data_IF_965765669486
#
_entry.id   IF_965765669486
#
_cell.length_a   1.000
_cell.length_b   1.000
_cell.length_c   1.000
_cell.angle_alpha   90.00
_cell.angle_beta   90.00
_cell.angle_gamma   90.00
#
_symmetry.space_group_name_H-M   'P 1'
#
loop_
_entity.id
_entity.type
_entity.pdbx_description
1 polymer ?
#
# COMPACT_ATOMS: atom_id res chain seq x y z
N UNK A 1 -7.18 4.48 -9.06
CA UNK A 1 -5.89 4.59 -8.60
C UNK A 1 -6.01 5.69 -7.53
N UNK A 2 -5.13 5.17 -5.91
CA UNK A 2 -3.89 3.99 -6.21
C UNK A 2 -4.47 2.78 -5.95
N UNK A 3 -5.26 2.56 -5.76
CA UNK A 3 -5.79 1.20 -5.33
C UNK A 3 -5.92 -0.01 -6.40
N UNK A 4 -5.90 0.46 -7.42
CA UNK A 4 -6.57 -0.81 -8.66
C UNK A 4 -4.90 -0.81 -9.37
N UNK A 5 -4.63 -2.09 -9.94
CA UNK A 5 -3.60 -2.08 -10.96
C UNK A 5 -4.24 -1.81 -12.33
N UNK A 6 -5.34 -1.25 -12.51
CA UNK A 6 -5.88 -1.00 -13.82
C UNK A 6 -6.83 0.06 -13.59
N UNK A 7 -6.50 1.08 -14.99
CA UNK A 7 -6.36 2.62 -15.06
C UNK A 7 -7.11 2.91 -16.42
N UNK A 8 -8.46 3.47 -16.05
CA UNK A 8 -8.48 4.10 -18.16
C UNK A 8 -8.40 5.42 -18.09
N UNK A 9 -7.81 5.79 -19.34
CA UNK A 9 -7.73 8.12 -20.04
C UNK A 9 -8.81 7.80 -20.96
N UNK A 10 -9.41 8.44 -20.53
CA UNK A 10 -10.66 8.96 -21.90
C UNK A 10 -10.01 10.25 -22.62
N UNK A 11 -10.11 10.05 -23.92
CA UNK A 11 -9.96 11.31 -24.58
C UNK A 11 -11.05 11.48 -25.22
N UNK A 12 -12.44 12.49 -25.08
CA UNK A 12 -13.07 13.01 -25.86
C UNK A 12 -12.80 14.12 -26.15
N UNK A 13 -13.50 14.51 -27.87
CA UNK A 13 -13.08 15.62 -28.63
C UNK A 13 -14.02 16.31 -29.04
N UNK A 14 -14.69 17.15 -29.24
CA UNK A 14 -15.99 18.13 -29.98
C UNK A 14 -15.63 17.91 -31.07
N UNK A 15 -14.21 18.07 -32.16
CA UNK A 15 -14.03 18.39 -33.14
C UNK A 15 -12.87 17.48 -33.72
N UNK A 16 -12.44 17.38 -34.40
CA UNK A 16 -11.20 16.88 -34.38
C UNK A 16 -9.74 17.63 -34.41
N UNK A 17 -9.19 17.50 -33.79
CA UNK A 17 -7.73 17.91 -33.08
C UNK A 17 -6.50 17.42 -32.61
N UNK A 18 -5.07 17.93 -33.36
CA UNK A 18 -3.67 17.24 -33.32
C UNK A 18 -3.16 17.57 -31.88
N UNK A 19 -2.63 16.33 -31.45
CA UNK A 19 -1.30 17.18 -30.03
C UNK A 19 -1.40 15.64 -29.85
N UNK A 20 0.03 16.08 -28.92
CA UNK A 20 0.72 14.70 -28.18
C UNK A 20 -0.15 14.17 -26.64
N UNK A 21 -0.57 13.38 -26.39
CA UNK A 21 -0.70 13.13 -24.61
C UNK A 21 0.07 12.18 -24.48
N UNK A 22 0.75 12.71 -23.37
CA UNK A 22 2.08 12.07 -22.49
C UNK A 22 1.00 11.49 -21.49
N UNK A 23 1.79 10.56 -21.06
CA UNK A 23 1.70 9.61 -20.16
C UNK A 23 2.47 9.46 -19.18
N UNK A 24 2.41 9.64 -18.05
CA UNK A 24 3.89 9.74 -16.72
C UNK A 24 3.59 8.47 -16.39
N UNK A 25 4.85 7.49 -16.90
CA UNK A 25 4.90 6.05 -16.70
C UNK A 25 5.91 6.62 -14.74
N UNK A 26 5.42 5.61 -13.69
CA UNK A 26 5.71 5.40 -12.56
C UNK A 26 6.83 4.79 -12.33
N UNK A 27 8.10 5.64 -11.52
CA UNK A 27 9.29 4.44 -11.21
C UNK A 27 9.11 3.24 -10.54
N UNK A 28 8.19 2.98 -9.84
CA UNK A 28 7.53 2.27 -8.72
C UNK A 28 7.11 1.19 -9.92
N UNK A 29 6.57 1.28 -10.93
CA UNK A 29 5.99 0.07 -11.85
C UNK A 29 7.19 -0.60 -12.16
N UNK A 30 6.99 -1.91 -12.17
CA UNK A 30 8.00 -3.30 -12.86
C UNK A 30 7.28 -3.50 -14.41
N UNK A 31 6.32 -3.38 -14.53
CA UNK A 31 5.58 -4.26 -16.10
C UNK A 31 4.68 -3.73 -16.50
N UNK A 32 4.26 -1.84 -16.75
CA UNK A 32 2.91 -1.23 -16.57
C UNK A 32 2.81 -1.40 -18.19
N UNK A 33 1.84 -1.72 -18.63
CA UNK A 33 1.34 -1.84 -20.06
C UNK A 33 0.33 -0.71 -20.40
N UNK A 34 0.27 -0.20 -21.30
CA UNK A 34 -0.65 0.96 -21.68
C UNK A 34 -0.56 0.70 -23.21
N UNK A 35 -2.38 0.92 -23.75
CA UNK A 35 -2.62 1.02 -25.18
C UNK A 35 -3.68 0.89 -25.36
N UNK A 36 -4.05 1.08 -26.42
CA UNK A 36 -5.63 1.12 -26.90
C UNK A 36 -5.94 0.40 -27.38
N UNK A 37 -7.09 -0.18 -27.48
CA UNK A 37 -7.79 -2.01 -27.75
C UNK A 37 -6.99 -2.94 -27.30
N UNK A 38 -6.66 -3.95 -28.24
CA UNK A 38 -5.83 -4.88 -28.05
C UNK A 38 -4.21 -4.80 -28.12
N UNK A 39 -4.00 -3.67 -28.75
CA UNK A 39 -2.55 -2.93 -28.35
C UNK A 39 -2.24 -2.75 -27.40
N UNK A 40 -0.78 -3.56 -26.26
CA UNK A 40 -0.68 -2.98 -25.36
C UNK A 40 0.68 -3.20 -25.41
N UNK A 41 1.46 -1.91 -24.78
CA UNK A 41 2.90 -2.20 -24.84
C UNK A 41 3.67 -2.05 -23.79
N UNK A 42 5.03 -1.87 -23.21
CA UNK A 42 5.44 -1.92 -22.35
C UNK A 42 6.73 -0.57 -22.42
N UNK A 43 6.07 0.30 -21.99
CA UNK A 43 7.24 1.46 -21.76
C UNK A 43 8.17 1.58 -21.03
N UNK A 44 9.35 2.18 -21.03
CA UNK A 44 10.23 2.39 -19.86
C UNK A 44 9.46 3.19 -18.52
N UNK A 45 9.75 2.55 -17.32
CA UNK A 45 9.85 3.47 -16.15
C UNK A 45 10.32 5.06 -16.24
N UNK A 46 9.81 5.96 -15.63
CA UNK A 46 10.42 6.86 -14.87
C UNK A 46 10.18 7.56 -15.88
N UNK A 47 9.76 7.57 -17.13
CA UNK A 47 9.94 8.50 -18.49
C UNK A 47 8.42 8.65 -18.46
N UNK A 48 7.76 9.58 -19.46
CA UNK A 48 6.71 9.53 -20.47
C UNK A 48 6.55 8.76 -21.89
N UNK A 49 5.47 8.51 -22.07
CA UNK A 49 5.24 7.81 -22.66
C UNK A 49 4.04 8.41 -24.11
N UNK A 50 4.48 8.80 -25.07
CA UNK A 50 3.30 9.69 -26.00
C UNK A 50 2.66 8.89 -26.98
N UNK A 51 1.84 9.64 -27.03
CA UNK A 51 0.55 9.40 -27.86
C UNK A 51 0.46 10.75 -29.14
N UNK A 52 1.08 10.26 -29.78
CA UNK A 52 0.97 11.59 -31.21
C UNK A 52 0.10 11.29 -32.05
N UNK A 53 -1.36 11.94 -32.31
CA UNK A 53 -2.49 11.71 -33.64
C UNK A 53 -3.07 12.63 -33.43
N UNK A 54 -3.99 13.07 -34.79
CA UNK A 54 -5.28 13.43 -34.75
C UNK A 54 -6.52 12.59 -34.26
N UNK A 55 -7.25 13.37 -33.06
CA UNK A 55 -8.02 12.54 -31.86
C UNK A 55 -9.42 12.85 -32.84
N UNK A 56 -10.00 11.71 -32.97
CA UNK A 56 -11.47 11.87 -33.43
C UNK A 56 -12.44 11.52 -32.18
N UNK A 57 -13.56 11.80 -32.03
CA UNK A 57 -14.77 11.41 -31.12
C UNK A 57 -13.95 11.23 -29.83
N UNK A 58 -14.15 9.60 -29.36
CA UNK A 58 -13.65 9.47 -28.12
C UNK A 58 -12.50 8.30 -28.40
N UNK A 59 -11.25 8.20 -27.55
CA UNK A 59 -10.47 7.25 -27.44
C UNK A 59 -10.18 6.89 -26.05
N UNK A 60 -9.94 5.34 -25.73
CA UNK A 60 -9.44 5.17 -24.73
C UNK A 60 -8.46 4.49 -24.77
N UNK A 61 -7.69 4.62 -23.44
CA UNK A 61 -6.76 4.09 -23.40
C UNK A 61 -7.01 3.44 -21.92
N UNK A 62 -5.76 1.65 -21.74
CA UNK A 62 -5.71 1.28 -20.88
C UNK A 62 -4.53 0.90 -20.22
N UNK A 63 -4.25 1.43 -18.81
CA UNK A 63 -3.68 1.07 -17.84
C UNK A 63 -3.53 -0.01 -17.46
N UNK A 64 -1.96 -0.74 -16.91
CA UNK A 64 -2.16 -2.06 -16.24
C UNK A 64 -0.99 -1.89 -15.66
N UNK A 65 -0.57 -1.52 -14.06
CA UNK A 65 0.94 -1.60 -13.91
C UNK A 65 0.98 -2.72 -13.32
N UNK A 66 0.12 -3.74 -13.16
CA UNK A 66 0.51 -5.56 -12.51
C UNK A 66 1.22 -5.31 -11.25
N UNK A 67 1.06 -4.39 -10.53
CA UNK A 67 1.43 -4.27 -9.48
C UNK A 67 1.43 -5.54 -8.34
N UNK A 68 2.74 -5.74 -7.45
CA UNK A 68 2.38 -7.20 -6.61
C UNK A 68 2.99 -6.84 -5.20
N UNK A 69 2.37 -7.08 -4.13
CA UNK A 69 2.84 -6.49 -3.01
C UNK A 69 4.54 -7.58 -2.97
N UNK A 70 5.36 -6.44 -1.88
CA UNK A 70 6.50 -6.77 -2.00
C UNK A 70 6.81 -5.61 -0.63
N UNK A 71 8.01 -6.45 -0.15
CA UNK A 71 8.60 -5.93 1.33
C UNK A 71 9.69 -5.12 0.89
N UNK A 72 9.78 -3.76 1.17
CA UNK A 72 10.75 -2.69 0.98
C UNK A 72 11.68 -2.69 2.48
N UNK A 73 13.14 -3.27 2.24
CA UNK A 73 14.02 -3.11 3.12
C UNK A 73 14.10 -1.46 3.76
N UNK A 74 13.88 -1.19 4.99
CA UNK A 74 14.44 -0.52 5.64
C UNK A 74 15.82 0.02 6.43
N UNK A 75 16.09 0.62 7.31
CA UNK A 75 17.19 0.76 8.18
C UNK A 75 16.95 -0.39 9.47
N UNK A 76 17.42 -0.90 10.31
CA UNK A 76 17.58 -1.71 10.84
C UNK A 76 16.82 -3.13 10.85
N UNK A 77 17.25 -3.25 9.94
CA UNK A 77 16.59 -4.30 9.23
C UNK A 77 15.02 -4.62 9.36
N UNK A 78 14.01 -4.10 9.60
CA UNK A 78 12.46 -3.30 9.39
C UNK A 78 12.05 -3.36 8.20
N UNK A 79 11.11 -3.60 7.48
CA UNK A 79 10.62 -3.74 5.96
C UNK A 79 9.26 -3.18 6.61
N UNK A 80 8.68 -2.36 5.30
CA UNK A 80 7.48 -2.01 4.86
C UNK A 80 7.02 -2.41 3.68
N UNK A 81 5.49 -2.90 3.67
CA UNK A 81 4.88 -3.47 2.54
C UNK A 81 3.98 -2.55 1.58
N UNK A 82 4.61 -2.86 0.27
CA UNK A 82 4.10 -2.28 -0.63
C UNK A 82 3.42 -3.02 -2.01
N UNK A 83 2.73 -2.00 -2.66
CA UNK A 83 1.75 -2.43 -3.61
C UNK A 83 1.42 -1.13 -4.80
N UNK A 84 2.21 -0.95 -5.45
CA UNK A 84 2.38 0.08 -6.44
C UNK A 84 2.24 1.56 -5.92
N UNK A 85 1.74 2.59 -5.53
CA UNK A 85 1.59 3.68 -5.25
C UNK A 85 1.95 3.66 -3.63
N UNK A 86 1.35 2.38 -2.92
CA UNK A 86 0.56 2.45 -1.36
C UNK A 86 1.81 2.01 -0.85
N UNK A 87 1.70 2.03 0.24
CA UNK A 87 2.19 1.54 1.41
C UNK A 87 1.41 0.96 2.48
N UNK A 88 1.07 -0.38 3.02
CA UNK A 88 0.50 -1.24 3.74
C UNK A 88 1.00 -1.13 5.46
N UNK A 89 -0.12 -0.84 6.42
CA UNK A 89 0.59 -1.18 7.97
C UNK A 89 -0.51 -1.97 8.23
N UNK A 90 -0.19 -2.50 9.57
CA UNK A 90 -0.94 -2.98 10.38
C UNK A 90 -1.59 -2.33 11.18
N UNK A 91 -3.06 -2.02 11.25
CA UNK A 91 -3.63 -0.96 11.99
C UNK A 91 -3.69 -1.36 13.82
N UNK A 92 -3.32 -0.95 14.64
CA UNK A 92 -3.53 -1.26 15.91
C UNK A 92 -4.73 -0.48 16.53
N UNK A 93 -5.37 -1.27 17.27
CA UNK A 93 -6.36 -0.63 17.99
C UNK A 93 -6.40 -0.03 19.34
N UNK A 94 -6.69 0.64 18.92
CA UNK A 94 -6.29 2.60 20.50
C UNK A 94 -7.56 3.06 20.68
N UNK A 95 -7.32 3.19 22.17
CA UNK A 95 -7.95 4.48 22.99
C UNK A 95 -7.52 5.84 22.42
N UNK A 96 -8.81 6.76 22.18
CA UNK A 96 -8.69 7.48 21.73
C UNK A 96 -8.96 8.98 23.08
N UNK A 97 -8.01 9.54 23.46
CA UNK A 97 -8.14 10.34 24.86
C UNK A 97 -8.13 11.77 24.32
N UNK A 98 -8.91 12.87 24.32
CA UNK A 98 -8.81 14.34 23.76
C UNK A 98 -8.51 15.23 24.77
N UNK A 99 -7.96 15.97 24.24
CA UNK A 99 -6.80 17.05 24.98
C UNK A 99 -7.54 18.55 25.81
N UNK A 100 -7.63 18.85 26.95
CA UNK A 100 -8.32 19.56 27.22
C UNK A 100 -7.85 20.84 26.55
N UNK A 101 -9.02 21.71 26.51
CA UNK A 101 -9.13 22.92 25.87
C UNK A 101 -9.29 22.74 24.27
N UNK A 102 -9.47 21.87 23.56
CA UNK A 102 -9.36 21.42 21.96
C UNK A 102 -10.64 22.35 21.71
N UNK A 103 -10.34 23.39 20.17
CA UNK A 103 -11.75 23.99 19.51
C UNK A 103 -11.51 23.18 18.63
N UNK A 104 -12.81 23.07 18.29
CA UNK A 104 -13.56 22.32 17.15
C UNK A 104 -13.25 23.13 16.22
N UNK A 105 -13.13 22.88 14.56
CA UNK A 105 -12.74 21.69 14.24
C UNK A 105 -11.40 20.53 14.41
N UNK A 106 -10.43 21.70 14.80
CA UNK A 106 -9.09 21.29 15.16
C UNK A 106 -8.71 20.68 16.48
N UNK A 107 -9.63 18.92 16.81
CA UNK A 107 -8.89 18.65 18.08
C UNK A 107 -8.19 17.71 18.28
N UNK A 108 -7.31 17.97 19.25
CA UNK A 108 -6.06 17.08 19.16
C UNK A 108 -6.18 16.27 20.43
N UNK A 109 -5.64 14.89 20.14
CA UNK A 109 -6.09 13.93 21.00
C UNK A 109 -5.12 12.99 21.37
N UNK A 110 -4.30 11.85 22.08
CA UNK A 110 -3.71 10.99 22.20
C UNK A 110 -4.66 9.67 21.71
N UNK A 111 -3.79 8.94 21.16
CA UNK A 111 -3.78 7.67 20.42
C UNK A 111 -2.67 6.73 21.46
N UNK A 112 -3.63 5.67 22.45
CA UNK A 112 -3.02 4.97 23.35
C UNK A 112 -3.06 3.33 22.47
N UNK A 113 -2.45 2.39 22.47
CA UNK A 113 -2.43 1.20 21.74
C UNK A 113 -3.28 0.53 22.47
N UNK A 114 -4.29 -0.23 22.38
CA UNK A 114 -5.07 -1.43 23.41
C UNK A 114 -5.30 -2.77 22.35
N UNK A 115 -4.92 -2.63 21.20
CA UNK A 115 -4.27 -3.87 20.82
C UNK A 115 -3.06 -4.21 20.46
N UNK A 116 -2.62 -5.73 20.40
CA UNK A 116 -2.00 -6.46 19.86
C UNK A 116 -1.02 -5.34 18.48
N UNK A 117 0.61 -5.09 18.74
CA UNK A 117 1.30 -4.33 17.44
C UNK A 117 2.88 -4.51 17.49
N UNK A 118 2.73 -5.17 18.59
CA UNK A 118 4.60 -6.25 18.20
C UNK A 118 4.75 -7.18 17.79
N UNK A 119 4.67 -7.09 16.31
CA UNK A 119 4.44 -8.57 15.54
C UNK A 119 5.95 -8.57 14.39
N UNK A 120 6.47 -9.41 14.08
CA UNK A 120 6.81 -9.98 12.51
C UNK A 120 5.92 -10.56 11.92
N UNK A 121 6.80 -10.26 10.55
CA UNK A 121 6.06 -10.49 9.05
C UNK A 121 6.56 -12.05 9.39
N UNK A 122 6.02 -13.42 9.04
CA UNK A 122 6.74 -14.32 8.27
C UNK A 122 6.76 -14.34 7.20
N UNK A 123 7.55 -14.80 6.18
CA UNK A 123 7.67 -14.96 5.07
C UNK A 123 9.11 -15.81 4.36
N UNK A 124 8.64 -17.30 3.53
CA UNK A 124 9.60 -17.77 3.24
C UNK A 124 10.75 -17.10 2.41
N UNK A 125 10.44 -16.46 1.25
CA UNK A 125 11.59 -15.45 0.58
C UNK A 125 10.83 -14.04 0.87
N UNK A 126 11.80 -13.08 1.06
CA UNK A 126 10.87 -11.79 1.56
C UNK A 126 11.12 -11.31 -0.63
N UNK A 127 11.91 -12.37 -1.18
CA UNK A 127 11.67 -11.31 -2.66
C UNK A 127 10.44 -11.97 -3.34
N UNK A 128 9.69 -12.95 -2.91
CA UNK A 128 8.53 -13.88 -3.33
C UNK A 128 7.54 -13.80 -2.40
N UNK A 129 7.42 -12.24 -1.30
CA UNK A 129 6.50 -12.18 -0.51
C UNK A 129 4.88 -12.24 -1.08
N UNK A 130 5.12 -11.77 -2.24
CA UNK A 130 4.12 -11.68 -3.04
C UNK A 130 3.03 -13.11 -3.16
N UNK A 131 3.72 -14.20 -3.36
CA UNK A 131 3.31 -15.49 -2.89
C UNK A 131 2.66 -16.18 -1.41
N UNK A 132 3.08 -15.30 0.09
CA UNK A 132 2.75 -15.72 1.14
C UNK A 132 1.75 -14.58 1.78
N UNK A 133 0.94 -14.20 0.73
CA UNK A 133 -0.19 -13.09 1.19
C UNK A 133 -1.36 -13.50 0.08
N UNK A 134 -2.62 -13.19 0.61
CA UNK A 134 -4.00 -13.00 0.05
C UNK A 134 -4.39 -11.82 0.44
N UNK A 135 -5.13 -10.87 -0.72
CA UNK A 135 -5.67 -9.78 -0.23
C UNK A 135 -7.26 -9.72 -1.42
N UNK A 136 -7.71 -8.39 -0.66
CA UNK A 136 -9.15 -8.74 -1.21
C UNK A 136 -9.12 -6.69 -1.45
N UNK A 137 -9.44 -7.27 -2.97
CA UNK A 137 -10.07 -5.84 -3.39
C UNK A 137 -11.75 -5.15 -3.18
N UNK A 138 -11.68 -4.33 -2.56
CA UNK A 138 -13.49 -3.88 -2.27
C UNK A 138 -13.80 -2.72 -2.81
N UNK A 139 -15.42 -2.47 -2.98
CA UNK A 139 -15.73 -1.63 -3.46
C UNK A 139 -15.24 -0.26 -2.92
N UNK A 140 -15.04 0.22 -4.45
CA UNK A 140 -14.36 2.04 -3.65
C UNK A 140 -15.42 2.82 -3.16
N UNK A 141 -15.34 3.19 -1.92
CA UNK A 141 -16.21 4.36 -1.32
C UNK A 141 -16.23 5.65 -1.48
N UNK A 142 -16.52 6.94 -0.95
CA UNK A 142 -16.62 8.09 -1.20
C UNK A 142 -14.98 8.42 -0.37
N UNK A 143 -15.07 7.61 0.84
CA UNK A 143 -13.71 7.35 1.28
C UNK A 143 -12.76 6.48 1.58
N UNK A 144 -11.93 6.41 0.30
CA UNK A 144 -11.33 5.13 0.53
C UNK A 144 -10.24 4.60 0.92
N UNK A 145 -9.95 5.80 2.29
CA UNK A 145 -8.67 5.74 2.77
C UNK A 145 -9.14 5.50 4.47
N UNK A 146 -10.25 4.28 4.15
CA UNK A 146 -11.36 4.29 6.00
C UNK A 146 -10.64 3.33 6.63
N UNK A 147 -10.11 2.83 7.85
CA UNK A 147 -10.27 1.87 8.43
C UNK A 147 -11.31 0.67 8.58
N UNK A 148 -12.56 1.45 8.92
CA UNK A 148 -13.61 0.66 8.78
C UNK A 148 -13.59 -0.22 7.42
N UNK A 149 -13.49 0.72 6.19
CA UNK A 149 -13.88 0.47 4.50
C UNK A 149 -12.97 0.44 3.61
N UNK A 150 -11.79 -0.14 4.02
CA UNK A 150 -10.65 -0.17 3.31
C UNK A 150 -10.84 -0.59 1.70
N UNK A 151 -10.32 0.15 0.60
CA UNK A 151 -10.28 -0.19 -1.06
C UNK A 151 -10.02 -1.53 -1.45
N UNK A 152 -8.99 -1.57 -0.11
CA UNK A 152 -7.96 -3.27 -0.68
C UNK A 152 -7.37 -3.84 0.84
N UNK A 153 -7.84 -5.04 1.23
CA UNK A 153 -7.37 -5.57 2.75
C UNK A 153 -6.16 -6.70 2.15
N UNK A 154 -4.94 -6.74 3.01
CA UNK A 154 -4.27 -7.90 2.62
C UNK A 154 -3.10 -8.71 4.14
N UNK A 155 -3.59 -10.16 3.86
CA UNK A 155 -2.97 -10.82 5.24
C UNK A 155 -1.82 -11.11 5.02
N UNK A 156 -0.96 -11.33 6.15
CA UNK A 156 -0.17 -12.46 5.41
C UNK A 156 0.03 -12.97 7.01
N UNK A 157 0.77 -14.26 7.35
CA UNK A 157 1.22 -14.76 8.42
C UNK A 157 2.32 -13.75 9.49
N UNK A 158 2.72 -13.87 10.91
CA UNK A 158 2.76 -13.21 11.59
C UNK A 158 3.09 -14.18 12.72
N UNK A 159 3.85 -13.60 13.45
CA UNK A 159 4.21 -13.72 15.02
C UNK A 159 4.74 -12.81 15.83
N UNK A 160 3.94 -12.88 17.32
CA UNK A 160 4.27 -11.79 18.15
C UNK A 160 5.63 -12.24 18.60
N UNK A 161 6.15 -10.72 18.74
CA UNK A 161 8.16 -10.82 19.33
C UNK A 161 8.16 -9.95 20.45
N UNK A 162 9.74 -10.16 20.74
CA UNK A 162 10.05 -9.08 22.01
C UNK A 162 9.87 -8.04 21.36
N UNK A 163 9.64 -6.90 21.26
CA UNK A 163 9.78 -5.57 21.22
C UNK A 163 8.96 -4.92 22.34
N UNK A 164 9.81 -3.98 22.88
CA UNK A 164 9.78 -2.67 24.19
C UNK A 164 9.60 -1.11 23.51
N UNK A 165 8.79 -0.79 24.44
CA UNK A 165 8.34 0.72 24.30
C UNK A 165 9.43 1.10 25.29
N UNK A 166 10.09 2.46 24.28
CA UNK A 166 10.48 3.78 25.05
C UNK A 166 10.08 4.88 24.58
N UNK A 167 9.97 5.55 25.81
CA UNK A 167 9.58 7.10 25.63
C UNK A 167 8.00 7.53 24.91
N UNK A 168 7.49 6.61 25.22
CA UNK A 168 5.95 5.98 24.81
C UNK A 168 6.55 5.83 22.62
N UNK A 169 7.22 5.38 22.50
CA UNK A 169 7.55 4.95 21.10
C UNK A 169 8.12 3.32 21.22
N UNK A 170 8.04 2.66 19.78
CA UNK A 170 8.52 1.35 19.68
C UNK A 170 9.98 1.53 19.71
N UNK A 171 10.98 0.89 20.13
CA UNK A 171 11.86 0.86 20.25
C UNK A 171 12.03 0.33 18.54
N UNK A 172 13.50 1.30 17.92
CA UNK A 172 13.87 1.21 16.70
C UNK A 172 14.31 -0.21 16.37
N UNK A 173 15.10 -0.79 16.87
CA UNK A 173 15.36 -2.12 16.82
C UNK A 173 14.79 -3.25 17.08
N UNK A 174 13.79 -4.03 17.16
CA UNK A 174 13.45 -4.73 17.76
C UNK A 174 14.13 -6.06 17.75
N UNK A 175 14.42 -7.01 18.66
CA UNK A 175 15.11 -8.49 18.96
C UNK A 175 13.82 -9.17 17.71
N UNK A 176 14.19 -9.56 17.03
CA UNK A 176 13.32 -10.34 16.03
C UNK A 176 12.73 -11.67 16.42
N UNK A 177 12.81 -12.27 18.34
CA UNK A 177 12.62 -13.05 18.04
C UNK A 177 11.51 -13.26 18.87
N UNK A 178 10.70 -14.63 18.31
CA UNK A 178 9.39 -15.11 18.70
C UNK A 178 8.82 -15.08 20.01
N UNK A 179 7.96 -13.94 20.67
CA UNK A 179 7.62 -14.37 22.24
C UNK A 179 6.87 -15.54 21.89
N UNK A 180 6.22 -16.00 21.28
CA UNK A 180 5.17 -17.60 21.32
C UNK A 180 5.79 -18.27 19.88
N UNK A 181 5.30 -19.57 19.81
CA UNK A 181 5.11 -20.19 18.55
C UNK A 181 3.90 -19.68 17.51
N UNK A 182 2.54 -19.45 18.37
CA UNK A 182 1.50 -19.31 17.47
C UNK A 182 1.55 -18.36 16.32
N UNK A 183 1.32 -18.75 14.95
CA UNK A 183 1.23 -17.85 14.20
C UNK A 183 0.38 -17.45 13.83
N UNK A 184 -0.03 -16.07 13.75
CA UNK A 184 -1.51 -14.88 13.77
C UNK A 184 -1.44 -14.35 12.29
N UNK A 185 -2.93 -14.23 11.81
CA UNK A 185 -3.14 -14.08 10.43
C UNK A 185 -3.21 -12.15 10.79
N UNK A 186 -1.88 -11.46 10.38
CA UNK A 186 -1.51 -9.74 10.28
C UNK A 186 -2.70 -9.25 8.99
N UNK A 187 -3.53 -8.90 9.34
CA UNK A 187 -3.94 -7.65 8.25
C UNK A 187 -4.01 -6.16 8.00
N UNK A 188 -3.12 -5.88 6.97
CA UNK A 188 -2.51 -4.85 6.35
C UNK A 188 -3.68 -4.07 5.27
N UNK A 189 -3.58 -2.71 5.96
CA UNK A 189 -4.53 -1.90 5.23
C UNK A 189 -3.66 -0.35 4.28
N UNK A 190 -4.14 -0.10 3.33
CA UNK A 190 -3.56 1.14 3.20
C UNK A 190 -2.68 2.43 4.25
N UNK A 191 -1.61 2.65 4.39
CA UNK A 191 -1.23 3.55 5.93
C UNK A 191 -2.08 4.60 5.92
N UNK A 192 -2.22 5.34 4.93
CA UNK A 192 -3.54 6.38 4.58
C UNK A 192 -4.48 6.34 5.06
N UNK A 193 -5.26 4.94 5.49
CA UNK A 193 -6.12 4.26 6.04
C UNK A 193 -6.49 3.79 7.27
N UNK A 194 -5.22 4.36 8.23
CA UNK A 194 -4.89 3.71 9.87
C UNK A 194 -4.79 5.30 10.61
N UNK A 195 -5.14 4.94 11.77
CA UNK A 195 -4.64 5.92 13.15
C UNK A 195 -3.19 6.02 13.27
N UNK A 196 -3.49 4.46 14.53
CA UNK A 196 -2.36 4.28 15.03
C UNK A 196 -2.25 2.68 14.24
N UNK A 197 -0.82 2.33 14.13
CA UNK A 197 -0.25 1.40 13.05
C UNK A 197 1.18 1.03 13.17
N UNK A 198 1.32 -0.11 13.14
CA UNK A 198 2.39 -0.52 12.63
C UNK A 198 2.81 -1.22 11.20
N UNK A 199 3.52 0.13 10.28
CA UNK A 199 4.32 -0.14 9.41
C UNK A 199 5.40 -0.80 8.70
N UNK A 200 6.71 -0.17 10.03
CA UNK A 200 7.50 -1.02 9.70
C UNK A 200 7.81 -2.21 10.71
N UNK A 201 7.86 -3.24 9.94
CA UNK A 201 7.85 -4.90 10.62
C UNK A 201 9.30 -5.32 10.49
N UNK A 202 9.86 -6.69 11.33
CA UNK A 202 10.94 -7.44 11.36
C UNK A 202 10.62 -8.22 10.52
N UNK A 203 11.10 -9.14 9.88
CA UNK A 203 10.38 -10.58 8.93
C UNK A 203 11.63 -11.73 9.46
N UNK A 204 11.01 -12.57 9.69
CA UNK A 204 11.14 -13.76 10.07
C UNK A 204 11.13 -14.41 9.07
N UNK A 205 12.77 -15.16 8.25
CA UNK A 205 12.62 -15.89 7.46
C UNK A 205 12.30 -17.16 8.33
N UNK A 206 11.04 -18.30 7.65
CA UNK A 206 11.52 -19.54 7.76
C UNK A 206 11.92 -20.45 7.15
N UNK A 207 12.98 -20.99 7.37
CA UNK A 207 13.79 -22.70 6.81
C UNK A 207 12.80 -23.57 6.59
N UNK A 208 12.17 -24.11 5.52
CA UNK A 208 11.13 -25.08 5.38
C UNK A 208 12.04 -26.31 5.64
#
# INVERSE_FOLDING_TARGET
YPFRNTSKITVTVSSPVTFTLGVRIPGWTENMKIGSGSEMLMPRKSEFYTFKGTWTDSTVFSLDTNDKFRLNRLPDDLYIVSRGALYYAVPVAADKAYTEGNTYPYSEYELSASGGWNFAVLAEDKDRFSKSVTFEDKPLTSFPFSSATPAVEMFCCGKRIQWGIKDGAAVRKPLAVAASDKKEMLRFIPYGATELRMAALPVITQNV
#
